data_IF_790388914058
#
_entry.id   IF_790388914058
#
_cell.length_a   1.000
_cell.length_b   1.000
_cell.length_c   1.000
_cell.angle_alpha   90.00
_cell.angle_beta   90.00
_cell.angle_gamma   90.00
#
_symmetry.space_group_name_H-M   'P 1'
#
loop_
_entity.id
_entity.type
_entity.pdbx_description
1 polymer ?
#
# COMPACT_ATOMS: atom_id res chain seq x y z
N UNK A 1 16.24 -10.33 -11.48
CA UNK A 1 16.56 -10.22 -12.84
C UNK A 1 14.94 -10.24 -13.13
N UNK A 2 14.15 -9.80 -12.22
CA UNK A 2 12.61 -10.00 -12.66
C UNK A 2 12.39 -8.59 -12.38
N UNK A 3 13.18 -7.75 -11.93
CA UNK A 3 12.91 -6.33 -11.55
C UNK A 3 12.38 -5.40 -12.92
N UNK A 4 13.69 -5.75 -13.62
CA UNK A 4 13.34 -4.69 -15.34
C UNK A 4 12.24 -5.50 -16.17
N UNK A 5 11.52 -6.52 -15.71
CA UNK A 5 10.40 -7.19 -16.62
C UNK A 5 9.14 -6.70 -15.79
N UNK A 6 8.88 -6.39 -14.23
CA UNK A 6 8.42 -5.60 -13.63
C UNK A 6 8.08 -4.32 -14.18
N UNK A 7 8.96 -3.72 -14.21
CA UNK A 7 9.55 -1.99 -15.18
C UNK A 7 9.04 -1.95 -16.11
N UNK A 8 9.37 -2.67 -16.97
CA UNK A 8 8.71 -3.12 -18.49
C UNK A 8 7.33 -2.85 -18.69
N UNK A 9 6.99 -3.69 -17.91
CA UNK A 9 5.37 -4.67 -18.15
C UNK A 9 4.07 -3.27 -17.78
N UNK A 10 5.00 -2.73 -15.92
CA UNK A 10 4.63 -1.52 -15.97
C UNK A 10 4.45 -0.24 -16.59
N UNK A 11 5.65 -0.17 -17.18
CA UNK A 11 5.90 1.20 -18.26
C UNK A 11 4.68 0.85 -19.41
N UNK A 12 4.82 -0.18 -19.98
CA UNK A 12 4.08 -0.93 -21.13
C UNK A 12 2.69 -0.40 -21.00
N UNK A 13 2.31 -1.19 -20.11
CA UNK A 13 0.82 -1.27 -19.46
C UNK A 13 0.19 0.36 -19.22
N UNK A 14 1.66 1.25 -19.29
CA UNK A 14 1.40 3.13 -19.23
C UNK A 14 1.10 3.54 -20.30
N UNK A 15 1.91 2.85 -21.50
CA UNK A 15 2.25 3.02 -22.58
C UNK A 15 1.56 2.41 -23.69
N UNK A 16 0.50 1.40 -23.30
CA UNK A 16 0.39 0.29 -24.44
C UNK A 16 -0.85 0.49 -24.07
N UNK A 17 -2.23 1.38 -24.93
CA UNK A 17 -2.84 0.98 -25.36
C UNK A 17 -4.12 2.62 -24.81
N UNK A 18 -4.51 3.28 -25.53
CA UNK A 18 -5.69 4.18 -25.87
C UNK A 18 -4.84 5.29 -26.84
N UNK A 19 -5.84 5.63 -27.83
CA UNK A 19 -6.15 6.80 -28.67
C UNK A 19 -5.60 7.83 -27.66
N UNK A 20 -5.72 8.99 -28.32
CA UNK A 20 -5.63 10.67 -28.46
C UNK A 20 -5.80 11.16 -26.98
N UNK A 21 -5.70 10.83 -26.06
CA UNK A 21 -6.42 11.74 -24.94
C UNK A 21 -4.72 11.47 -23.53
N UNK A 22 -4.12 12.62 -23.67
CA UNK A 22 -3.50 12.99 -22.78
C UNK A 22 -3.02 12.10 -21.48
N UNK A 23 -1.98 11.19 -21.83
CA UNK A 23 -0.76 10.71 -20.47
C UNK A 23 -1.26 11.14 -19.06
N UNK A 24 -1.69 10.38 -17.74
CA UNK A 24 -2.36 11.00 -16.99
C UNK A 24 -0.88 11.37 -16.07
N UNK A 25 -1.02 12.72 -15.63
CA UNK A 25 0.15 13.20 -15.00
C UNK A 25 0.09 12.37 -13.64
N UNK A 26 1.80 12.87 -13.45
CA UNK A 26 2.10 12.20 -11.92
C UNK A 26 1.27 12.50 -10.88
N UNK A 27 0.61 13.86 -10.62
CA UNK A 27 0.02 14.00 -9.81
C UNK A 27 -1.12 13.00 -10.09
N UNK A 28 -2.05 13.09 -11.19
CA UNK A 28 -3.36 11.97 -11.21
C UNK A 28 -2.99 10.84 -10.67
N UNK A 29 -1.67 10.11 -11.20
CA UNK A 29 -1.13 8.78 -11.00
C UNK A 29 -0.95 8.64 -9.09
N UNK A 30 -0.77 9.80 -8.26
CA UNK A 30 -0.81 10.17 -7.04
C UNK A 30 -1.90 9.57 -6.31
N UNK A 31 -3.19 11.18 -6.96
CA UNK A 31 -4.15 11.16 -6.43
C UNK A 31 -5.32 9.32 -6.52
N UNK A 32 -4.92 8.81 -7.54
CA UNK A 32 -5.27 7.50 -7.75
C UNK A 32 -4.86 6.08 -6.60
N UNK A 33 -3.49 6.23 -6.59
CA UNK A 33 -2.60 5.46 -5.64
C UNK A 33 -2.82 6.01 -4.00
N UNK A 34 -3.07 7.43 -3.32
CA UNK A 34 -3.83 7.85 -2.18
C UNK A 34 -5.46 7.09 -2.35
N UNK A 35 -6.38 7.18 -3.37
CA UNK A 35 -7.51 7.29 -3.35
C UNK A 35 -7.31 5.31 -3.19
N UNK A 36 -6.92 4.42 -3.69
CA UNK A 36 -6.75 3.28 -3.89
C UNK A 36 -6.26 2.86 -1.95
N UNK A 37 -5.67 3.28 -1.61
CA UNK A 37 -4.89 2.72 -0.15
C UNK A 37 -6.11 3.28 0.58
N UNK A 38 -6.87 4.31 0.73
CA UNK A 38 -7.36 5.06 1.47
C UNK A 38 -8.96 4.37 1.74
N UNK A 39 -9.28 3.38 -0.05
CA UNK A 39 -10.66 2.80 -0.22
C UNK A 39 -10.11 1.55 0.82
N UNK A 40 -8.80 0.92 0.47
CA UNK A 40 -8.34 -0.12 1.60
C UNK A 40 -8.46 0.15 3.18
N UNK A 41 -7.86 0.83 3.80
CA UNK A 41 -8.19 1.39 4.95
C UNK A 41 -9.61 1.49 5.05
N UNK A 42 -10.81 1.87 4.38
CA UNK A 42 -11.61 2.16 4.99
C UNK A 42 -12.64 0.99 4.81
N UNK A 43 -12.11 0.05 4.01
CA UNK A 43 -13.12 -1.70 4.08
C UNK A 43 -12.21 -2.61 5.17
N UNK A 44 -10.61 -2.18 5.52
CA UNK A 44 -10.28 -3.40 6.66
C UNK A 44 -10.68 -2.31 8.37
N UNK A 45 -10.99 -1.43 8.56
CA UNK A 45 -11.35 -0.92 9.38
C UNK A 45 -12.43 -1.60 10.26
N UNK A 46 -12.19 -2.82 10.60
CA UNK A 46 -13.28 -3.46 12.22
C UNK A 46 -13.56 -2.63 13.33
N UNK A 47 -14.62 -2.54 13.52
CA UNK A 47 -15.37 -2.83 15.22
C UNK A 47 -14.50 -3.59 16.08
N UNK A 48 -13.39 -4.32 15.92
CA UNK A 48 -12.70 -5.60 16.30
C UNK A 48 -11.40 -5.17 17.12
N UNK A 49 -10.48 -6.60 17.77
CA UNK A 49 -9.75 -6.16 18.01
C UNK A 49 -8.52 -5.89 17.30
N UNK A 50 -6.96 -5.57 17.47
CA UNK A 50 -6.12 -5.49 16.40
C UNK A 50 -5.83 -6.98 15.68
N UNK A 51 -5.67 -8.07 16.36
CA UNK A 51 -5.61 -9.53 15.69
C UNK A 51 -6.48 -9.57 14.71
N UNK A 52 -8.13 -8.95 14.92
CA UNK A 52 -8.90 -9.30 13.76
C UNK A 52 -8.94 -8.21 12.54
N UNK A 53 -8.55 -6.82 12.86
CA UNK A 53 -8.10 -6.15 12.34
C UNK A 53 -6.96 -6.22 11.26
N UNK A 54 -5.67 -7.25 11.96
CA UNK A 54 -4.56 -7.47 10.61
C UNK A 54 -5.03 -8.48 10.35
N UNK A 55 -5.70 -9.86 10.74
CA UNK A 55 -6.25 -10.98 9.77
C UNK A 55 -7.35 -10.39 8.43
N UNK A 56 -8.04 -9.33 8.70
CA UNK A 56 -9.00 -8.82 7.79
C UNK A 56 -8.25 -8.27 6.77
N UNK A 57 -7.19 -7.49 7.17
CA UNK A 57 -6.00 -6.51 6.08
C UNK A 57 -5.76 -7.44 5.47
N UNK A 58 -5.07 -8.37 6.09
CA UNK A 58 -4.01 -9.64 5.49
C UNK A 58 -4.90 -10.64 4.23
N UNK A 59 -6.35 -10.62 4.90
CA UNK A 59 -7.29 -11.69 3.50
C UNK A 59 -7.22 -10.71 2.48
N UNK A 60 -8.15 -9.47 2.96
CA UNK A 60 -7.56 -8.50 1.53
C UNK A 60 -6.52 -8.24 0.70
N UNK A 61 -5.41 -8.96 1.60
CA UNK A 61 -4.27 -7.67 0.79
C UNK A 61 -3.79 -8.99 -0.09
N UNK A 62 -4.20 -10.50 0.28
CA UNK A 62 -3.51 -11.41 -0.19
C UNK A 62 -4.73 -12.09 -1.31
N UNK A 63 -6.15 -11.46 -1.51
CA UNK A 63 -6.91 -11.59 -2.71
C UNK A 63 -6.50 -11.33 -4.02
N UNK A 64 -6.31 -11.95 -4.91
CA UNK A 64 -5.92 -11.63 -6.20
C UNK A 64 -7.00 -9.92 -6.72
N UNK A 65 -7.59 -10.36 -6.78
CA UNK A 65 -8.70 -8.97 -6.87
C UNK A 65 -8.21 -7.58 -7.12
N UNK A 66 -6.86 -7.48 -5.94
CA UNK A 66 -6.68 -6.39 -5.40
C UNK A 66 -5.28 -6.16 -6.38
N UNK A 67 -4.60 -6.92 -6.75
CA UNK A 67 -3.76 -7.00 -7.28
C UNK A 67 -3.12 -5.76 -8.22
N UNK A 68 -3.88 -5.30 -9.33
CA UNK A 68 -3.38 -4.36 -10.26
C UNK A 68 -3.13 -2.62 -9.33
N UNK A 69 -4.40 -2.80 -8.23
CA UNK A 69 -4.25 -1.69 -7.66
C UNK A 69 -2.71 -1.91 -6.19
N UNK A 70 -2.87 -2.80 -5.68
CA UNK A 70 -1.68 -3.09 -5.25
C UNK A 70 -0.22 -2.96 -5.66
N UNK A 71 -0.37 -3.33 -6.94
CA UNK A 71 0.65 -3.16 -7.84
C UNK A 71 1.34 -1.64 -7.84
N UNK A 72 0.25 -1.03 -8.02
CA UNK A 72 0.48 0.58 -7.93
C UNK A 72 0.82 1.22 -6.87
N UNK A 73 0.13 0.89 -6.05
CA UNK A 73 0.78 1.22 -4.60
C UNK A 73 2.27 0.83 -3.82
N UNK A 74 2.74 -0.45 -4.29
CA UNK A 74 3.78 -0.63 -4.28
C UNK A 74 4.99 -0.06 -4.67
N UNK A 75 4.41 0.54 -6.27
CA UNK A 75 5.51 1.01 -7.24
C UNK A 75 5.42 2.84 -6.57
N UNK A 76 4.42 3.45 -6.00
CA UNK A 76 4.68 4.60 -5.54
C UNK A 76 5.30 4.33 -4.07
N UNK A 77 5.48 3.38 -3.46
CA UNK A 77 6.01 3.23 -2.29
C UNK A 77 7.32 3.14 -2.44
N UNK A 78 8.11 2.15 -3.47
CA UNK A 78 9.34 1.76 -3.56
C UNK A 78 10.06 3.50 -3.71
N UNK A 79 9.56 4.59 -5.06
CA UNK A 79 9.40 5.55 -5.62
C UNK A 79 9.68 6.58 -4.60
N UNK A 80 8.53 6.32 -3.91
CA UNK A 80 9.07 7.24 -2.31
C UNK A 80 10.49 7.01 -1.65
N UNK A 81 11.01 5.98 -1.67
CA UNK A 81 12.05 5.27 -0.61
C UNK A 81 13.19 5.55 -1.87
N UNK A 82 13.02 5.23 -3.09
CA UNK A 82 14.40 5.94 -3.78
C UNK A 82 14.54 7.13 -4.79
N UNK A 83 13.55 8.29 -4.50
CA UNK A 83 13.67 9.49 -5.08
C UNK A 83 12.96 9.89 -3.97
N UNK A 84 13.66 10.65 -2.83
CA UNK A 84 13.06 11.44 -1.79
C UNK A 84 12.96 12.98 -2.10
N UNK A 85 13.50 13.10 -3.05
CA UNK A 85 13.22 14.22 -3.32
C UNK A 85 12.33 14.69 -4.69
N UNK A 86 11.96 13.73 -4.87
CA UNK A 86 10.96 13.07 -6.05
C UNK A 86 9.52 13.65 -5.57
N UNK A 87 8.61 13.60 -6.87
CA UNK A 87 6.64 13.85 -6.55
C UNK A 87 6.36 12.70 -5.61
N UNK A 88 6.59 11.66 -5.44
CA UNK A 88 6.27 10.41 -4.53
C UNK A 88 6.96 11.14 -3.30
N UNK A 89 7.94 11.47 -2.49
CA UNK A 89 8.89 11.59 -1.39
C UNK A 89 7.65 11.36 -0.15
N UNK A 90 6.76 12.01 -0.18
CA UNK A 90 5.92 11.70 0.95
C UNK A 90 4.90 10.59 1.10
N UNK A 91 5.19 9.76 -0.07
CA UNK A 91 3.85 8.65 -0.06
C UNK A 91 4.36 8.03 1.10
N UNK A 92 5.68 7.32 0.87
CA UNK A 92 5.59 5.94 2.11
C UNK A 92 5.67 6.73 3.75
N UNK A 93 6.02 7.57 3.95
CA UNK A 93 5.40 8.33 5.71
C UNK A 93 3.80 8.45 5.83
N UNK A 94 3.40 9.21 4.50
CA UNK A 94 1.89 9.48 4.77
C UNK A 94 1.18 7.96 5.28
N UNK A 95 1.48 6.98 4.16
CA UNK A 95 0.81 5.48 4.56
C UNK A 95 1.45 5.31 5.70
N UNK A 96 2.54 5.16 5.85
CA UNK A 96 2.75 4.46 7.55
C UNK A 96 1.87 5.23 8.52
N UNK A 97 1.84 6.50 8.39
CA UNK A 97 0.97 6.95 9.66
C UNK A 97 -0.55 6.87 9.27
N UNK A 98 -1.30 6.69 8.50
CA UNK A 98 -2.27 6.05 8.22
C UNK A 98 -2.54 4.58 8.55
N UNK A 99 -1.71 3.66 8.28
CA UNK A 99 -1.57 2.49 8.58
C UNK A 99 -1.84 2.14 10.18
N UNK A 100 -0.60 2.87 10.72
CA UNK A 100 -0.51 3.07 12.15
C UNK A 100 -2.15 3.60 12.85
N UNK A 101 -2.20 4.59 12.23
CA UNK A 101 -3.79 5.39 12.89
C UNK A 101 -4.98 3.90 12.63
N UNK A 102 -5.20 3.49 11.55
CA UNK A 102 -5.87 2.19 11.42
C UNK A 102 -5.87 1.12 12.98
N UNK A 103 -4.37 0.82 12.75
CA UNK A 103 -4.04 -0.46 13.68
C UNK A 103 -3.71 0.10 15.51
N UNK A 104 -3.93 1.45 15.71
CA UNK A 104 -4.27 2.14 16.82
C UNK A 104 -5.28 2.26 16.95
N UNK A 105 -6.50 2.68 16.37
CA UNK A 105 -8.45 2.54 16.83
C UNK A 105 -8.17 1.00 16.61
N UNK A 106 -7.75 0.00 16.39
CA UNK A 106 -8.14 -1.26 16.97
C UNK A 106 -7.49 -2.05 18.20
N UNK A 107 -6.80 -0.82 19.13
CA UNK A 107 -6.39 -1.15 20.29
C UNK A 107 -7.12 -0.53 21.19
N UNK A 108 -6.95 -1.41 22.42
CA UNK A 108 -8.31 -0.90 23.48
C UNK A 108 -6.92 0.65 24.10
N UNK A 109 -8.05 1.54 24.88
CA UNK A 109 -7.23 2.66 25.54
C UNK A 109 -6.25 1.93 26.88
N UNK A 110 -4.88 1.96 26.84
CA UNK A 110 -3.66 1.97 27.94
C UNK A 110 -3.22 0.62 28.50
N UNK A 111 -3.47 0.13 26.66
CA UNK A 111 -2.40 -1.01 26.38
C UNK A 111 -0.86 -0.59 26.47
N UNK A 112 -0.08 -0.80 27.53
CA UNK A 112 0.93 -0.74 27.92
C UNK A 112 2.23 -1.73 26.89
N UNK A 113 2.11 -1.11 25.69
CA UNK A 113 2.87 -2.40 24.35
C UNK A 113 2.53 -1.78 23.32
N UNK A 114 1.41 -1.47 23.06
CA UNK A 114 0.62 -1.61 21.84
C UNK A 114 1.34 -0.43 20.86
N UNK A 115 1.61 0.32 20.75
CA UNK A 115 2.80 0.64 20.14
C UNK A 115 3.69 0.17 19.24
N UNK A 116 4.35 -0.90 19.98
CA UNK A 116 5.26 -1.67 19.54
C UNK A 116 4.60 -2.60 18.81
N UNK A 117 3.46 -3.45 19.15
CA UNK A 117 2.87 -4.13 18.93
C UNK A 117 2.12 -4.10 17.32
N UNK A 118 1.73 -2.91 17.14
CA UNK A 118 1.49 -2.47 15.91
C UNK A 118 2.28 -2.37 15.09
N UNK A 119 3.37 -1.57 15.65
CA UNK A 119 4.36 -1.82 14.84
C UNK A 119 4.84 -3.02 13.70
N UNK A 120 4.85 -3.69 14.91
CA UNK A 120 5.05 -5.02 14.55
C UNK A 120 3.65 -5.83 13.43
N UNK A 121 2.98 -5.66 13.78
CA UNK A 121 1.86 -6.03 13.15
C UNK A 121 2.14 -5.70 11.58
N UNK A 122 2.01 -4.15 11.70
CA UNK A 122 2.33 -3.48 10.08
C UNK A 122 3.60 -3.88 9.69
N UNK A 123 4.72 -4.09 10.30
CA UNK A 123 5.88 -4.71 9.50
C UNK A 123 5.79 -6.10 8.74
N UNK A 124 5.03 -7.34 9.07
CA UNK A 124 4.61 -8.03 9.12
C UNK A 124 3.74 -7.74 8.15
N UNK A 125 3.07 -7.48 7.47
CA UNK A 125 1.84 -6.99 6.67
C UNK A 125 2.49 -6.59 5.53
N UNK A 126 3.39 -5.96 5.86
CA UNK A 126 4.24 -4.83 4.38
C UNK A 126 5.69 -6.03 4.18
N UNK A 127 6.43 -6.75 5.38
CA UNK A 127 6.94 -8.11 4.69
C UNK A 127 6.68 -9.36 3.76
N UNK A 128 5.08 -9.67 4.40
CA UNK A 128 4.61 -10.70 3.89
C UNK A 128 4.17 -10.36 2.47
N UNK A 129 3.29 -9.28 2.71
CA UNK A 129 2.84 -9.07 0.59
C UNK A 129 3.95 -9.01 0.12
N UNK A 130 5.62 -8.37 0.26
CA UNK A 130 6.50 -8.62 -0.64
C UNK A 130 7.02 -10.17 -1.12
N UNK A 131 6.66 -11.23 -0.31
CA UNK A 131 7.10 -12.60 -0.14
C UNK A 131 6.16 -13.30 -0.80
N UNK A 132 4.89 -12.95 -0.96
CA UNK A 132 3.57 -13.66 -1.20
C UNK A 132 3.92 -13.15 -3.35
N UNK A 133 4.51 -12.25 -3.77
CA UNK A 133 4.34 -11.16 -4.42
C UNK A 133 5.60 -12.15 -5.56
N UNK A 134 6.73 -12.43 -5.05
CA UNK A 134 8.40 -12.45 -5.44
C UNK A 134 8.17 -14.07 -5.70
N UNK A 135 7.15 -14.84 -5.56
CA UNK A 135 7.55 -16.53 -5.57
C UNK A 135 6.99 -17.08 -7.56
#
# INVERSE_FOLDING_TARGET
MAWSAVWSALLSAATQKTHPTRRPSTSAIQAASRAAELALLGQVRSDGDLATTVRTTWRWLADQRHRPLLTLWLAAYALSLTEPDGPWAEFARQTVDDWLAVLTAAQSYGDRGGAAERTLALAVLRGTLWSHRCG
#
